data_IF_083037249635
#
_entry.id   IF_083037249635
#
_cell.length_a   1.000
_cell.length_b   1.000
_cell.length_c   1.000
_cell.angle_alpha   90.00
_cell.angle_beta   90.00
_cell.angle_gamma   90.00
#
_symmetry.space_group_name_H-M   'P 1'
#
loop_
_entity.id
_entity.type
_entity.pdbx_description
1 polymer ?
#
# COMPACT_ATOMS: atom_id res chain seq x y z
N UNK A 1 -0.81 -8.90 -4.64
CA UNK A 1 -2.07 -9.67 -4.31
C UNK A 1 -2.62 -8.75 -3.51
N UNK A 2 -4.01 -8.44 -3.34
CA UNK A 2 -4.63 -7.64 -2.09
C UNK A 2 -5.03 -8.66 -0.99
N UNK A 3 -5.16 -8.34 0.72
CA UNK A 3 -5.12 -8.85 1.41
C UNK A 3 -6.11 -7.98 1.79
N UNK A 4 -7.47 -8.45 2.30
CA UNK A 4 -8.57 -7.47 3.13
C UNK A 4 -8.56 -8.34 4.49
N UNK A 5 -8.21 -7.51 5.78
CA UNK A 5 -8.37 -8.42 6.85
C UNK A 5 -8.76 -7.78 7.72
N UNK A 6 -9.10 -6.51 7.77
CA UNK A 6 -9.77 -5.81 8.43
C UNK A 6 -10.92 -4.87 8.16
N UNK A 7 -11.60 -4.76 7.15
CA UNK A 7 -12.90 -4.34 6.81
C UNK A 7 -12.80 -3.34 5.34
N UNK A 8 -10.95 -2.68 5.04
CA UNK A 8 -11.05 -2.09 4.21
C UNK A 8 -9.58 -2.80 3.43
N UNK A 9 -9.18 -2.68 1.92
CA UNK A 9 -7.78 -2.71 1.73
C UNK A 9 -7.11 -2.48 1.88
N UNK A 10 -5.84 -2.99 1.79
CA UNK A 10 -4.86 -1.91 2.56
C UNK A 10 -3.52 -3.02 2.12
N UNK A 11 -2.20 -2.16 2.30
CA UNK A 11 -1.06 -2.62 1.62
C UNK A 11 -0.08 -3.12 2.25
N UNK A 12 0.31 -4.02 1.98
CA UNK A 12 1.50 -4.84 2.54
C UNK A 12 2.72 -5.34 2.04
N UNK A 13 3.71 -4.81 2.45
CA UNK A 13 4.80 -5.94 1.62
C UNK A 13 5.66 -7.15 2.40
N UNK A 14 6.15 -7.44 1.72
CA UNK A 14 6.20 -9.47 1.76
C UNK A 14 7.78 -9.27 1.57
N UNK A 15 8.92 -9.21 2.49
CA UNK A 15 9.75 -9.89 2.00
C UNK A 15 9.86 -11.72 2.17
N UNK A 16 10.75 -12.04 0.92
CA UNK A 16 10.07 -13.13 0.18
C UNK A 16 11.04 -14.01 0.75
N UNK A 17 12.11 -14.14 1.48
CA UNK A 17 13.62 -14.53 1.75
C UNK A 17 12.94 -15.18 3.39
N UNK A 18 12.58 -14.01 4.36
CA UNK A 18 12.12 -14.35 5.87
C UNK A 18 10.83 -14.49 5.69
N UNK A 19 9.70 -14.13 4.79
CA UNK A 19 8.53 -14.07 4.74
C UNK A 19 7.29 -13.50 5.88
N UNK A 20 8.54 -12.02 6.03
CA UNK A 20 8.35 -11.44 6.87
C UNK A 20 7.16 -10.42 6.18
N UNK A 21 6.28 -10.16 6.78
CA UNK A 21 5.23 -8.92 6.38
C UNK A 21 5.00 -7.54 7.14
N UNK A 22 5.30 -6.79 6.30
CA UNK A 22 5.35 -5.06 7.02
C UNK A 22 4.06 -4.66 6.65
N UNK A 23 3.37 -3.96 7.01
CA UNK A 23 1.72 -3.27 6.88
C UNK A 23 2.14 -1.61 6.64
N UNK A 24 1.89 -1.23 5.35
CA UNK A 24 2.09 0.01 4.66
C UNK A 24 1.18 1.14 4.93
N UNK A 25 0.02 0.61 4.88
CA UNK A 25 -0.77 1.17 5.30
C UNK A 25 -1.75 0.84 5.88
N UNK A 26 -2.42 2.10 7.23
CA UNK A 26 -3.33 1.86 8.26
C UNK A 26 -4.16 2.49 8.01
N UNK A 27 -5.29 2.59 7.96
CA UNK A 27 -6.74 3.88 7.89
C UNK A 27 -7.55 3.64 7.29
N UNK A 28 -8.80 4.34 7.67
CA UNK A 28 -9.84 3.65 7.02
C UNK A 28 -10.47 3.94 5.49
N UNK A 29 -9.43 3.88 4.61
CA UNK A 29 -9.55 4.16 3.41
C UNK A 29 -9.02 2.82 2.13
N UNK A 30 -9.79 2.52 1.33
CA UNK A 30 -9.58 1.70 0.16
C UNK A 30 -8.36 2.10 -0.68
N UNK A 31 -7.33 1.23 0.20
CA UNK A 31 -5.84 1.31 -0.59
C UNK A 31 -5.34 -0.01 -1.49
N UNK A 32 -5.23 0.48 -2.55
CA UNK A 32 -4.82 -0.69 -3.92
C UNK A 32 -4.00 -0.12 -4.77
N UNK A 33 -4.04 -1.18 -5.85
CA UNK A 33 -3.33 -1.34 -7.39
C UNK A 33 -1.51 -0.32 -6.46
N UNK A 34 -0.60 -1.34 -5.45
CA UNK A 34 0.22 -0.75 -5.34
C UNK A 34 1.89 -1.28 -6.58
N UNK A 35 2.47 -0.04 -6.91
CA UNK A 35 3.16 0.11 -7.72
C UNK A 35 4.52 0.40 -7.19
N UNK A 36 5.94 0.15 -7.84
CA UNK A 36 7.19 0.35 -7.35
C UNK A 36 7.43 0.96 -8.29
N UNK A 37 8.19 2.29 -7.75
CA UNK A 37 9.23 3.60 -7.96
C UNK A 37 10.48 2.37 -9.07
N UNK A 38 10.92 2.96 -9.98
CA UNK A 38 12.05 1.90 -10.24
C UNK A 38 13.26 1.77 -9.91
N UNK A 39 14.02 3.08 -8.31
CA UNK A 39 14.65 2.69 -7.59
C UNK A 39 14.12 2.13 -6.34
N UNK A 40 12.91 0.96 -6.45
CA UNK A 40 12.68 0.62 -5.10
C UNK A 40 12.08 1.61 -3.68
N UNK A 41 12.66 2.60 -3.79
CA UNK A 41 12.30 3.57 -2.73
C UNK A 41 10.90 4.31 -2.47
N UNK A 42 10.17 4.17 -3.46
CA UNK A 42 8.26 4.37 -2.91
C UNK A 42 7.41 3.49 -3.86
N UNK A 43 6.57 3.84 -3.04
CA UNK A 43 5.29 3.23 -3.10
C UNK A 43 4.37 3.94 -3.71
N UNK A 44 3.63 4.05 -5.15
CA UNK A 44 2.51 4.47 -6.00
C UNK A 44 1.05 3.85 -5.34
N UNK A 45 0.39 4.33 -4.90
CA UNK A 45 -1.52 3.33 -4.71
C UNK A 45 -2.24 4.22 -5.17
N UNK A 46 -3.36 3.61 -5.00
CA UNK A 46 -4.67 4.60 -5.57
C UNK A 46 -5.79 4.06 -4.19
N UNK A 47 -5.85 5.63 -4.13
CA UNK A 47 -6.59 5.66 -2.28
C UNK A 47 -7.86 6.99 -2.37
N UNK A 48 -9.17 6.28 -1.75
CA UNK A 48 -10.14 6.80 -1.79
C UNK A 48 -10.45 8.01 -0.66
N UNK A 49 -9.41 8.06 0.35
CA UNK A 49 -9.35 8.84 1.29
C UNK A 49 -9.88 10.45 1.13
N UNK A 50 -10.13 10.85 -0.21
CA UNK A 50 -10.56 12.29 -0.38
C UNK A 50 -12.35 12.59 -0.50
N UNK A 51 -12.68 12.08 -0.22
CA UNK A 51 -14.32 11.65 -0.94
C UNK A 51 -14.81 10.68 -0.93
N UNK A 52 -15.00 9.27 -0.53
CA UNK A 52 -15.73 8.39 -0.65
C UNK A 52 -15.37 7.79 -2.04
N UNK A 53 -16.38 6.67 -2.70
CA UNK A 53 -16.24 5.62 -3.68
C UNK A 53 -15.50 6.56 -5.12
N UNK A 54 -16.14 7.85 -4.89
CA UNK A 54 -16.38 8.71 -6.19
C UNK A 54 -15.08 8.86 -6.85
N UNK A 55 -14.00 9.33 -5.43
CA UNK A 55 -12.54 10.08 -5.76
C UNK A 55 -12.02 9.36 -5.43
N UNK A 56 -10.75 9.25 -6.15
CA UNK A 56 -9.18 8.40 -5.85
C UNK A 56 -8.05 9.55 -6.14
N UNK A 57 -7.37 9.10 -5.34
CA UNK A 57 -6.27 9.77 -5.27
C UNK A 57 -4.80 8.72 -5.46
N UNK A 58 -3.93 9.44 -6.30
CA UNK A 58 -2.42 8.93 -6.32
C UNK A 58 -1.69 9.17 -4.96
N UNK A 59 -1.07 8.20 -4.49
CA UNK A 59 -0.35 8.72 -3.15
C UNK A 59 1.48 8.09 -3.02
N UNK A 60 2.25 8.61 -2.72
CA UNK A 60 3.21 8.31 -2.32
C UNK A 60 3.44 7.64 -1.25
N UNK A 61 3.97 6.43 -0.80
CA UNK A 61 4.94 5.37 0.53
C UNK A 61 5.80 5.82 0.42
N UNK A 62 7.03 6.06 1.24
CA UNK A 62 8.18 6.10 1.33
C UNK A 62 8.67 4.20 1.88
N UNK A 63 9.31 3.64 1.24
CA UNK A 63 9.33 2.24 1.96
C UNK A 63 10.78 2.34 2.26
N UNK A 64 11.45 2.08 3.49
CA UNK A 64 12.46 1.94 3.49
C UNK A 64 13.17 0.28 3.37
N UNK A 65 13.97 0.35 2.37
CA UNK A 65 14.67 -0.55 1.73
C UNK A 65 14.57 -1.40 3.17
N UNK A 66 14.52 -2.75 3.27
CA UNK A 66 15.18 -3.93 3.95
C UNK A 66 16.51 -4.02 3.74
N UNK A 67 17.54 -3.53 4.72
CA UNK A 67 18.76 -3.97 4.99
C UNK A 67 19.32 -5.58 5.14
#
# INVERSE_FOLDING_TARGET
MSLSKDGQPEIYIMDVGSRSLERITNNNSIDTEPAWSPDGQSLLFTSDRSGGPSFINIQWAAVKPSV
#
